data_IF_047884499597
#
_entry.id   IF_047884499597
#
_cell.length_a   1.000
_cell.length_b   1.000
_cell.length_c   1.000
_cell.angle_alpha   90.00
_cell.angle_beta   90.00
_cell.angle_gamma   90.00
#
_symmetry.space_group_name_H-M   'P 1'
#
loop_
_entity.id
_entity.type
_entity.pdbx_description
1 polymer ?
#
# COMPACT_ATOMS: atom_id res chain seq x y z
N UNK A 1 42.91 -15.11 -27.44
CA UNK A 1 42.32 -15.43 -26.78
C UNK A 1 42.39 -14.47 -24.94
N UNK A 2 42.24 -13.28 -25.29
CA UNK A 2 42.00 -12.31 -23.90
C UNK A 2 41.47 -13.21 -22.84
N UNK A 3 41.85 -13.58 -21.98
CA UNK A 3 41.50 -13.33 -20.59
C UNK A 3 41.29 -12.40 -19.64
N UNK A 4 39.83 -12.06 -19.89
CA UNK A 4 39.26 -10.91 -19.20
C UNK A 4 38.75 -11.43 -18.02
N UNK A 5 39.74 -11.48 -16.96
CA UNK A 5 39.38 -11.61 -15.60
C UNK A 5 38.48 -10.59 -14.79
N UNK A 6 37.20 -10.91 -14.80
CA UNK A 6 36.25 -9.74 -14.12
C UNK A 6 36.60 -9.55 -13.04
N UNK A 7 37.12 -8.35 -12.51
CA UNK A 7 37.24 -8.20 -10.91
C UNK A 7 36.12 -8.26 -9.96
N UNK A 8 36.02 -9.12 -9.40
CA UNK A 8 35.20 -9.45 -8.36
C UNK A 8 34.68 -8.30 -7.68
N UNK A 9 33.98 -7.50 -7.61
CA UNK A 9 33.26 -6.33 -7.37
C UNK A 9 32.12 -6.72 -5.85
N UNK A 10 33.85 -7.11 -5.00
CA UNK A 10 33.13 -7.21 -3.91
C UNK A 10 33.59 -6.16 -3.14
N UNK A 11 33.04 -5.14 -3.60
CA UNK A 11 32.91 -3.71 -2.93
C UNK A 11 32.64 -4.11 -1.16
N UNK A 12 32.96 -4.19 -0.18
CA UNK A 12 32.52 -4.22 1.64
C UNK A 12 31.10 -3.23 1.19
N UNK A 13 30.09 -4.05 1.12
CA UNK A 13 28.76 -3.79 1.28
C UNK A 13 28.39 -3.43 2.85
N UNK A 14 28.45 -2.27 3.27
CA UNK A 14 28.05 -1.66 4.23
C UNK A 14 27.33 -3.07 5.32
N UNK A 15 28.37 -3.01 5.81
CA UNK A 15 28.29 -4.61 6.64
C UNK A 15 26.91 -3.82 8.01
N UNK A 16 25.87 -3.94 7.57
CA UNK A 16 24.92 -3.44 8.87
C UNK A 16 25.11 -4.72 9.76
N UNK A 17 25.75 -4.69 11.25
CA UNK A 17 25.62 -5.85 11.66
C UNK A 17 24.69 -5.53 13.10
N UNK A 18 23.84 -6.42 13.16
CA UNK A 18 22.61 -6.50 14.68
C UNK A 18 22.85 -8.15 15.37
N UNK A 19 22.80 -7.67 16.61
CA UNK A 19 22.75 -8.85 17.40
C UNK A 19 20.98 -9.32 17.66
N UNK A 20 20.85 -10.25 17.30
CA UNK A 20 19.73 -10.78 17.66
C UNK A 20 19.38 -11.38 19.05
N UNK A 21 18.57 -11.66 19.67
CA UNK A 21 18.12 -12.09 21.41
C UNK A 21 17.43 -13.65 20.64
N UNK A 22 17.63 -14.23 21.38
CA UNK A 22 17.28 -15.85 20.92
C UNK A 22 15.57 -15.79 21.03
N UNK A 23 15.20 -14.68 21.63
CA UNK A 23 13.50 -14.86 21.76
C UNK A 23 13.28 -13.81 20.78
N UNK A 24 13.63 -12.92 19.87
CA UNK A 24 13.74 -12.27 18.50
C UNK A 24 13.68 -13.14 17.55
N UNK A 25 14.72 -14.14 17.74
CA UNK A 25 14.89 -15.01 16.27
C UNK A 25 13.52 -15.72 16.40
N UNK A 26 12.89 -16.79 17.53
CA UNK A 26 11.83 -17.31 17.87
C UNK A 26 10.28 -16.55 17.24
N UNK A 27 10.45 -14.88 17.51
CA UNK A 27 9.61 -14.07 17.32
C UNK A 27 9.38 -13.83 15.50
N UNK A 28 10.44 -13.92 15.25
CA UNK A 28 10.95 -13.47 13.61
C UNK A 28 10.67 -14.52 12.68
N UNK A 29 10.65 -16.15 13.50
CA UNK A 29 10.39 -17.44 12.73
C UNK A 29 9.00 -17.62 12.57
N UNK A 30 8.29 -17.45 13.79
CA UNK A 30 6.48 -17.57 13.90
C UNK A 30 5.82 -16.46 13.10
N UNK A 31 6.59 -15.22 13.08
CA UNK A 31 5.74 -14.41 12.16
C UNK A 31 5.86 -14.31 10.77
N UNK A 32 6.80 -15.33 10.19
CA UNK A 32 7.26 -15.11 8.66
C UNK A 32 6.42 -15.67 8.41
N UNK A 33 4.73 -16.41 9.30
CA UNK A 33 4.09 -17.53 8.40
C UNK A 33 2.97 -17.13 8.84
N UNK A 34 2.46 -16.27 9.79
CA UNK A 34 1.56 -15.87 10.68
C UNK A 34 1.30 -14.67 10.22
N UNK A 35 1.81 -13.78 10.10
CA UNK A 35 1.70 -12.76 10.09
C UNK A 35 0.64 -12.07 8.77
N UNK A 36 -0.34 -11.58 9.19
CA UNK A 36 -1.69 -10.96 7.70
C UNK A 36 -1.03 -10.33 6.53
N UNK A 37 0.00 -9.36 6.66
CA UNK A 37 0.30 -8.72 5.96
C UNK A 37 1.54 -9.59 4.97
N UNK A 38 1.18 -9.59 3.49
CA UNK A 38 2.69 -10.54 3.10
C UNK A 38 3.62 -9.37 2.77
N UNK A 39 3.84 -8.41 2.96
CA UNK A 39 5.09 -7.47 3.20
C UNK A 39 5.74 -7.76 4.32
N UNK A 40 5.29 -7.83 5.11
CA UNK A 40 5.67 -8.00 6.66
C UNK A 40 6.61 -9.28 6.83
N UNK A 41 5.89 -10.53 6.31
CA UNK A 41 6.62 -11.66 6.24
C UNK A 41 7.65 -11.55 5.88
N UNK A 42 7.35 -11.08 4.62
CA UNK A 42 8.34 -11.14 3.80
C UNK A 42 10.09 -10.33 4.31
N UNK A 43 9.61 -8.95 5.25
CA UNK A 43 10.55 -8.94 6.35
C UNK A 43 10.93 -9.41 7.98
N UNK A 44 10.19 -10.30 8.00
CA UNK A 44 10.56 -11.02 8.98
C UNK A 44 11.30 -12.15 8.66
N UNK A 45 11.36 -12.85 7.39
CA UNK A 45 11.55 -13.82 6.25
C UNK A 45 13.54 -13.35 6.38
N UNK A 46 13.81 -11.90 6.07
CA UNK A 46 14.86 -11.06 5.50
C UNK A 46 15.61 -11.09 6.56
N UNK A 47 15.21 -10.97 8.21
CA UNK A 47 15.73 -10.55 9.59
C UNK A 47 16.13 -12.14 10.02
N UNK A 48 14.97 -12.92 9.91
CA UNK A 48 15.45 -14.28 10.21
C UNK A 48 16.73 -15.01 9.70
N UNK A 49 16.87 -14.72 8.26
CA UNK A 49 17.96 -15.25 7.51
C UNK A 49 19.48 -14.38 7.96
N UNK A 50 18.87 -13.41 8.07
CA UNK A 50 20.14 -12.37 8.78
C UNK A 50 20.59 -12.55 10.09
N UNK A 51 19.52 -13.33 10.91
CA UNK A 51 19.88 -14.17 12.51
C UNK A 51 20.40 -15.12 12.49
N UNK A 52 20.50 -15.97 10.69
CA UNK A 52 21.15 -17.28 10.92
C UNK A 52 22.91 -17.21 10.29
N UNK A 53 23.42 -15.61 10.04
CA UNK A 53 24.62 -15.58 9.61
C UNK A 53 24.84 -15.57 7.86
N UNK A 54 23.60 -15.50 7.19
CA UNK A 54 23.64 -15.34 5.98
C UNK A 54 24.63 -14.33 5.26
N UNK A 55 25.30 -14.42 4.15
CA UNK A 55 25.67 -12.77 3.57
C UNK A 55 24.21 -11.87 2.60
N UNK A 56 24.45 -10.64 2.79
CA UNK A 56 23.51 -10.37 2.20
C UNK A 56 23.30 -10.82 0.71
N UNK A 57 23.61 -10.96 -0.21
CA UNK A 57 23.83 -11.78 -0.98
C UNK A 57 23.00 -12.77 -1.91
N UNK A 58 23.21 -13.51 -0.57
CA UNK A 58 22.48 -14.83 -0.51
C UNK A 58 21.05 -14.10 0.10
N UNK A 59 20.75 -13.51 0.76
CA UNK A 59 19.08 -13.16 1.74
C UNK A 59 18.83 -12.34 0.33
N UNK A 60 19.30 -11.69 -0.46
CA UNK A 60 18.53 -10.82 -1.77
C UNK A 60 18.39 -11.77 -2.68
N UNK A 61 19.04 -12.85 -2.97
CA UNK A 61 18.88 -14.32 -3.60
C UNK A 61 17.84 -15.23 -3.32
N UNK A 62 18.00 -15.13 -2.32
CA UNK A 62 16.61 -16.27 -1.71
C UNK A 62 15.41 -15.59 -1.51
N UNK A 63 15.41 -14.45 -1.05
CA UNK A 63 14.12 -13.64 -0.80
C UNK A 63 13.30 -12.67 -2.12
N UNK A 64 14.25 -12.79 -3.10
CA UNK A 64 13.83 -12.20 -4.70
C UNK A 64 14.31 -10.51 -4.10
N UNK A 65 14.69 -10.38 -3.61
CA UNK A 65 14.97 -8.50 -3.45
C UNK A 65 16.16 -7.92 -4.17
N UNK A 66 16.18 -6.34 -3.83
CA UNK A 66 17.20 -6.11 -4.44
C UNK A 66 17.81 -5.52 -2.93
N UNK A 67 19.40 -5.11 -2.98
CA UNK A 67 20.09 -4.49 -2.09
C UNK A 67 19.56 -3.48 -1.44
N UNK A 68 19.06 -2.56 -2.22
CA UNK A 68 18.48 -1.47 -1.20
C UNK A 68 17.22 -1.83 -0.48
N UNK A 69 16.55 -2.54 -0.95
CA UNK A 69 15.34 -2.90 0.03
C UNK A 69 15.55 -4.12 1.01
N UNK A 70 16.60 -4.72 0.78
CA UNK A 70 17.60 -5.36 2.46
C UNK A 70 17.86 -4.50 3.33
N UNK A 71 18.81 -3.16 2.31
CA UNK A 71 19.17 -2.11 3.90
C UNK A 71 18.05 -1.31 4.15
N UNK A 72 17.05 -1.10 3.28
CA UNK A 72 15.57 -0.47 4.16
C UNK A 72 15.05 -1.29 5.27
N UNK A 73 15.12 -2.31 5.32
CA UNK A 73 14.44 -3.79 5.88
C UNK A 73 15.51 -4.27 7.25
N UNK A 74 16.72 -3.86 6.97
CA UNK A 74 17.58 -3.49 8.29
C UNK A 74 17.75 -2.30 9.15
N UNK A 75 17.35 -1.27 8.49
CA UNK A 75 17.48 0.33 9.09
C UNK A 75 15.91 -0.13 9.88
N UNK A 76 14.88 -0.41 9.25
CA UNK A 76 13.60 -0.13 10.00
C UNK A 76 13.89 -1.23 11.71
N UNK A 77 14.08 -2.31 11.12
CA UNK A 77 14.49 -2.30 12.56
C UNK A 77 15.74 -2.04 13.55
N UNK A 78 16.97 -1.16 13.31
CA UNK A 78 17.54 -0.75 14.07
C UNK A 78 16.78 0.43 14.91
N UNK A 79 15.58 0.86 13.88
CA UNK A 79 14.61 2.16 14.03
C UNK A 79 14.14 1.74 15.40
N UNK A 80 13.26 0.38 15.11
CA UNK A 80 11.98 0.41 15.47
C UNK A 80 11.58 -1.46 16.46
N UNK A 81 12.73 -2.31 16.16
CA UNK A 81 12.67 -3.52 16.24
C UNK A 81 11.68 -4.56 15.64
N UNK A 82 10.96 -5.02 15.89
CA UNK A 82 10.17 -5.80 15.53
C UNK A 82 8.58 -4.93 15.13
N UNK A 83 8.38 -3.92 16.24
CA UNK A 83 7.26 -3.41 15.77
C UNK A 83 7.21 -2.94 14.10
N UNK A 84 8.79 -2.23 14.16
CA UNK A 84 8.96 -1.24 12.99
C UNK A 84 8.79 -2.00 12.13
N UNK A 85 8.70 -3.15 11.76
CA UNK A 85 8.74 -3.96 10.36
C UNK A 85 7.14 -3.80 10.31
N UNK A 86 6.43 -4.08 11.02
CA UNK A 86 4.90 -3.88 11.10
C UNK A 86 4.18 -2.83 10.45
N UNK A 87 4.87 -2.02 11.28
CA UNK A 87 4.64 -0.47 10.20
C UNK A 87 4.87 -0.39 8.75
N UNK A 88 3.85 -0.44 7.85
CA UNK A 88 3.64 -0.67 6.68
C UNK A 88 3.59 1.01 6.77
N UNK A 89 4.21 1.99 6.12
CA UNK A 89 3.87 3.37 5.56
C UNK A 89 2.69 3.42 4.49
N UNK A 90 2.02 3.14 4.46
CA UNK A 90 0.51 3.16 3.16
C UNK A 90 0.20 4.21 3.76
N UNK A 91 1.04 5.19 3.53
CA UNK A 91 0.64 7.33 3.24
C UNK A 91 -0.33 6.73 2.09
N UNK A 92 -1.39 6.92 1.43
CA UNK A 92 -1.81 7.07 -0.15
C UNK A 92 -1.78 8.42 0.07
N UNK A 93 -2.02 8.46 -1.29
CA UNK A 93 -1.68 10.56 -1.40
C UNK A 93 -2.76 10.89 -0.67
N UNK A 94 -2.11 11.67 0.03
CA UNK A 94 -3.17 12.42 0.46
C UNK A 94 -3.61 13.62 -0.07
N UNK A 95 -4.98 13.92 -0.73
CA UNK A 95 -5.51 14.69 -1.16
C UNK A 95 -6.16 15.95 -0.75
N UNK A 96 -6.11 16.74 -1.73
CA UNK A 96 -6.58 18.17 -0.86
C UNK A 96 -7.88 18.20 -0.42
N UNK A 97 -8.70 17.50 -0.90
CA UNK A 97 -10.42 17.11 -0.61
C UNK A 97 -10.00 15.83 1.06
N UNK A 98 -9.11 15.83 1.16
CA UNK A 98 -9.07 14.82 2.70
C UNK A 98 -8.81 15.97 4.13
N UNK A 99 -8.42 17.43 3.82
CA UNK A 99 -8.76 17.84 4.39
C UNK A 99 -10.20 18.50 5.24
N UNK A 100 -10.87 18.50 4.19
CA UNK A 100 -12.08 18.75 4.12
C UNK A 100 -13.02 17.26 4.35
N UNK A 101 -12.63 16.44 4.58
CA UNK A 101 -13.18 15.34 4.37
C UNK A 101 -14.47 15.21 5.71
N UNK A 102 -14.58 15.60 7.00
CA UNK A 102 -15.44 15.34 7.69
C UNK A 102 -16.44 16.92 7.52
N UNK A 103 -16.56 17.90 7.02
CA UNK A 103 -17.05 19.02 6.27
C UNK A 103 -18.11 17.87 5.41
N UNK A 104 -17.75 17.40 4.18
CA UNK A 104 -17.99 16.88 2.84
C UNK A 104 -18.98 15.34 3.65
N UNK A 105 -18.28 14.88 4.83
CA UNK A 105 -19.16 13.51 5.16
C UNK A 105 -20.12 14.15 6.26
N UNK A 106 -20.28 15.40 6.71
CA UNK A 106 -21.37 15.53 7.42
C UNK A 106 -22.21 15.77 6.90
N UNK A 107 -22.21 16.56 5.64
CA UNK A 107 -23.08 17.13 4.50
C UNK A 107 -23.66 15.79 3.97
N UNK A 108 -23.51 14.44 3.16
CA UNK A 108 -23.39 13.32 2.54
C UNK A 108 -24.27 12.49 3.38
N UNK A 109 -24.32 12.92 4.74
CA UNK A 109 -24.68 12.05 5.78
C UNK A 109 -26.16 12.59 6.05
N UNK A 110 -26.67 13.49 5.53
CA UNK A 110 -27.61 14.68 5.34
C UNK A 110 -28.54 14.51 4.17
N UNK A 111 -27.79 14.45 3.03
CA UNK A 111 -28.15 14.51 1.98
C UNK A 111 -27.59 13.84 0.81
N UNK A 112 -27.86 12.51 0.82
CA UNK A 112 -27.02 11.38 0.15
C UNK A 112 -27.14 11.70 -1.43
N UNK A 113 -26.24 11.98 -1.91
CA UNK A 113 -25.63 12.17 -3.63
C UNK A 113 -26.05 10.99 -4.17
N UNK A 114 -27.31 11.28 -5.48
CA UNK A 114 -28.10 10.35 -6.16
C UNK A 114 -27.19 10.37 -7.34
N UNK A 115 -25.77 11.00 -7.89
CA UNK A 115 -25.48 10.99 -8.66
C UNK A 115 -23.81 11.40 -8.51
N UNK A 116 -22.58 10.81 -9.17
CA UNK A 116 -21.53 11.44 -9.10
C UNK A 116 -21.29 13.00 -9.34
N UNK A 117 -21.90 13.22 -10.47
CA UNK A 117 -22.30 14.86 -10.97
C UNK A 117 -22.73 15.65 -9.45
N UNK A 118 -23.47 15.81 -9.25
CA UNK A 118 -24.36 15.80 -7.65
C UNK A 118 -23.25 16.26 -7.05
N UNK A 119 -22.41 15.08 -6.38
CA UNK A 119 -21.83 14.94 -5.61
C UNK A 119 -20.81 16.12 -6.03
N UNK A 120 -19.87 16.34 -7.09
CA UNK A 120 -18.80 16.89 -7.82
C UNK A 120 -19.36 18.52 -7.48
N UNK A 121 -20.85 18.78 -7.49
CA UNK A 121 -21.04 20.17 -7.37
C UNK A 121 -21.63 20.54 -6.13
N UNK A 122 -21.55 20.09 -5.18
CA UNK A 122 -21.66 19.95 -3.88
C UNK A 122 -20.38 19.87 -3.41
N UNK A 123 -19.28 19.21 -3.88
CA UNK A 123 -17.85 19.47 -3.25
C UNK A 123 -16.99 20.84 -3.79
N UNK A 124 -17.50 21.12 -4.64
CA UNK A 124 -16.97 22.36 -6.00
C UNK A 124 -17.60 23.30 -4.78
N UNK A 125 -18.98 23.80 -4.29
CA UNK A 125 -19.21 24.48 -3.52
C UNK A 125 -19.00 24.65 -1.96
N UNK A 126 -18.96 23.40 -1.65
CA UNK A 126 -18.31 23.34 0.29
C UNK A 126 -16.65 23.44 -0.16
N UNK A 127 -16.10 23.32 -1.07
CA UNK A 127 -14.29 22.84 -0.55
C UNK A 127 -13.73 24.22 -1.74
N UNK A 128 -14.05 24.58 -3.05
CA UNK A 128 -13.73 24.99 -3.99
C UNK A 128 -12.97 23.80 -4.96
N UNK A 129 -12.76 22.94 -4.93
CA UNK A 129 -12.09 21.55 -5.18
C UNK A 129 -13.24 20.99 -6.51
N UNK A 130 -12.33 21.18 -7.62
CA UNK A 130 -13.41 20.82 -8.73
C UNK A 130 -12.31 19.33 -8.75
N UNK A 131 -13.25 18.19 -8.68
CA UNK A 131 -12.58 17.08 -9.37
C UNK A 131 -13.42 16.29 -10.14
N UNK A 132 -13.30 15.42 -11.21
CA UNK A 132 -13.62 14.56 -12.32
C UNK A 132 -14.79 13.62 -11.64
N UNK A 133 -16.08 13.82 -12.53
CA UNK A 133 -16.74 12.36 -11.59
C UNK A 133 -16.30 11.08 -11.72
N UNK A 134 -15.15 10.86 -12.45
CA UNK A 134 -14.33 9.31 -12.34
C UNK A 134 -13.92 9.28 -11.03
N UNK A 135 -12.79 10.69 -10.83
CA UNK A 135 -12.32 10.24 -9.24
C UNK A 135 -13.09 10.09 -8.33
N UNK A 136 -14.11 10.93 -8.15
CA UNK A 136 -15.40 11.07 -7.35
C UNK A 136 -15.72 9.58 -7.14
N UNK A 137 -16.10 9.04 -8.16
CA UNK A 137 -16.19 7.92 -7.56
C UNK A 137 -15.33 6.43 -7.32
N UNK A 138 -14.03 7.26 -7.91
CA UNK A 138 -12.39 6.06 -6.74
C UNK A 138 -12.32 6.54 -5.75
N UNK A 139 -13.13 7.64 -5.49
CA UNK A 139 -12.72 7.87 -4.10
C UNK A 139 -13.30 6.33 -2.99
N UNK A 140 -12.71 6.06 -1.70
CA UNK A 140 -13.18 4.92 -1.08
C UNK A 140 -14.32 5.10 -0.47
N UNK A 141 -15.63 4.21 -0.57
CA UNK A 141 -16.83 4.45 -0.20
C UNK A 141 -16.27 4.46 1.30
N UNK A 142 -15.87 4.11 2.34
CA UNK A 142 -15.16 4.54 3.47
C UNK A 142 -15.71 5.89 4.09
N UNK A 143 -14.62 7.01 3.04
CA UNK A 143 -14.77 8.24 3.41
C UNK A 143 -16.10 9.27 3.23
N UNK A 144 -16.93 8.81 2.45
CA UNK A 144 -18.20 9.76 2.17
C UNK A 144 -19.41 9.05 1.49
N UNK A 145 -19.74 7.63 1.81
CA UNK A 145 -21.09 6.86 1.78
C UNK A 145 -21.16 6.25 0.22
N UNK A 146 -21.48 5.15 -0.22
CA UNK A 146 -21.87 4.69 -1.07
C UNK A 146 -23.31 5.17 -1.96
N UNK A 147 -22.26 5.04 -3.30
CA UNK A 147 -23.14 5.79 -3.87
C UNK A 147 -24.22 4.61 -3.98
N UNK A 148 -25.99 4.77 -4.40
CA UNK A 148 -26.93 3.98 -4.16
C UNK A 148 -27.31 3.63 -5.84
N UNK A 149 -26.58 2.69 -6.27
CA UNK A 149 -26.72 1.90 -7.88
C UNK A 149 -28.02 2.39 -7.65
N UNK A 150 -28.91 3.07 -8.49
CA UNK A 150 -30.21 3.32 -9.32
C UNK A 150 -29.87 2.20 -10.37
N UNK A 151 -30.21 1.23 -10.60
CA UNK A 151 -30.51 -0.23 -11.24
C UNK A 151 -31.22 0.89 -12.64
N UNK A 152 -30.63 0.52 -13.98
CA UNK A 152 -30.87 0.88 -15.47
C UNK A 152 -32.18 0.27 -15.56
N UNK A 153 -33.29 1.47 -15.93
CA UNK A 153 -34.16 0.71 -16.01
C UNK A 153 -34.67 0.48 -17.59
N UNK A 154 -34.87 -0.77 -18.08
CA UNK A 154 -34.96 -1.62 -19.14
C UNK A 154 -35.52 -0.81 -20.36
N UNK A 155 -35.00 -1.27 -21.61
CA UNK A 155 -36.38 -1.61 -22.82
C UNK A 155 -36.74 0.17 -23.52
N UNK A 156 -36.19 0.50 -24.25
CA UNK A 156 -36.85 1.01 -25.39
C UNK A 156 -37.88 0.26 -26.01
N UNK A 157 -38.66 0.11 -26.00
CA UNK A 157 -40.33 -0.97 -26.54
C UNK A 157 -40.57 0.21 -28.09
N UNK A 158 -40.05 -0.70 -29.05
CA UNK A 158 -40.08 -0.29 -30.41
C UNK A 158 -41.87 -0.37 -30.49
N UNK A 159 -42.26 0.63 -30.95
CA UNK A 159 -43.89 0.93 -31.27
C UNK A 159 -43.74 0.80 -32.69
N UNK A 160 -44.06 -0.72 -33.11
CA UNK A 160 -44.47 -0.94 -34.65
C UNK A 160 -45.95 0.11 -34.87
N UNK A 161 -46.15 0.86 -36.00
CA UNK A 161 -47.17 1.44 -36.27
C UNK A 161 -47.37 0.09 -37.85
N UNK A 162 -48.26 0.05 -37.54
CA UNK A 162 -49.28 -1.01 -38.96
C UNK A 162 -50.38 -0.14 -39.11
N UNK A 163 -49.96 0.17 -40.73
CA UNK A 163 -50.89 0.63 -41.93
C UNK A 163 -49.74 0.29 -43.38
#
# INVERSE_FOLDING_TARGET
MADWEYPSTDSPTCMIKIDFTAEEIQHLNYERYHHPHPRVQRRMEVLYLKSQGLPHAQICQLCQISRPTLAKTLRLYQQGGIEGLKTLEYKGQSSSLNAHSDSVRAYFEQHPPRTSAEAQAVIEQLTGIKRSPTQIQSLPQTHWLSLSKSGVCAGKVESAREN
#
